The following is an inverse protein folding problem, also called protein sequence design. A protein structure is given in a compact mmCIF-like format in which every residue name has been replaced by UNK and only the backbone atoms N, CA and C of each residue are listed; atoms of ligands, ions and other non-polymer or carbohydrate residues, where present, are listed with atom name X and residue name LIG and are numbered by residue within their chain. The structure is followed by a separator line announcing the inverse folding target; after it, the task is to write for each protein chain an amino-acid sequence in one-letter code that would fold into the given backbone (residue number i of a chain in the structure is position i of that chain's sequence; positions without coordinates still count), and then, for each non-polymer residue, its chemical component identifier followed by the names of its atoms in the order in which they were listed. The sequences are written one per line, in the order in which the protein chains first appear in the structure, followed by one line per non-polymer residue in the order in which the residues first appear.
data_IF_222025805225
#
_entry.id   IF_222025805225
#
_cell.length_a   1.000
_cell.length_b   1.000
_cell.length_c   1.000
_cell.angle_alpha   90.00
_cell.angle_beta   90.00
_cell.angle_gamma   90.00
#
_symmetry.space_group_name_H-M   'P 1'
#
loop_
_entity.id
_entity.type
_entity.pdbx_description
1 polymer ?
#
# COMPACT_ATOMS: atom_id res chain seq x y z
N UNK A 1 -0.27 -18.59 -3.91
CA UNK A 1 -1.01 -17.54 -3.36
C UNK A 1 -0.66 -16.16 -4.37
N UNK A 2 -0.99 -15.70 -4.46
CA UNK A 2 -0.58 -13.72 -5.27
C UNK A 2 -0.62 -13.00 -4.01
N UNK A 3 0.42 -12.55 -3.91
CA UNK A 3 0.81 -11.23 -2.70
C UNK A 3 1.20 -9.81 -3.35
N UNK A 4 0.75 -8.81 -3.39
CA UNK A 4 0.93 -7.90 -3.55
C UNK A 4 1.50 -7.01 -2.37
N UNK A 5 2.53 -6.21 -2.29
CA UNK A 5 2.64 -4.89 -1.17
C UNK A 5 2.05 -3.46 -2.10
N UNK A 6 1.56 -3.24 -0.81
CA UNK A 6 1.30 -1.49 -1.13
C UNK A 6 1.69 -0.56 -0.36
N UNK A 7 2.43 0.39 -0.85
CA UNK A 7 2.97 1.36 0.05
C UNK A 7 2.41 2.78 0.13
N UNK A 8 1.82 3.00 1.03
CA UNK A 8 1.41 4.52 1.31
C UNK A 8 2.41 5.51 1.83
N UNK A 9 1.84 7.00 1.84
CA UNK A 9 2.92 7.56 2.41
C UNK A 9 3.28 8.26 3.77
N UNK A 10 2.27 7.48 4.46
CA UNK A 10 2.24 7.18 6.43
C UNK A 10 3.71 6.53 6.47
N UNK A 11 3.60 6.55 7.95
CA UNK A 11 4.97 6.20 8.44
C UNK A 11 5.21 4.36 7.26
N UNK A 12 6.25 4.05 7.58
CA UNK A 12 6.85 3.06 6.84
C UNK A 12 8.04 2.34 7.35
N UNK A 13 7.40 1.13 7.56
CA UNK A 13 8.50 0.30 8.26
C UNK A 13 9.98 -0.20 6.58
N UNK A 14 10.53 0.27 6.96
CA UNK A 14 11.70 -0.07 5.89
C UNK A 14 12.57 -1.75 5.84
N UNK A 15 12.75 -1.27 7.11
CA UNK A 15 13.35 -2.61 7.49
C UNK A 15 12.37 -4.28 7.07
N UNK A 16 11.00 -4.24 7.54
CA UNK A 16 10.55 -5.14 7.39
C UNK A 16 9.93 -5.09 5.98
N UNK A 17 9.76 -4.30 5.35
CA UNK A 17 9.59 -4.43 3.73
C UNK A 17 10.54 -5.05 3.16
N UNK A 18 11.98 -4.16 3.33
CA UNK A 18 12.69 -4.61 2.39
C UNK A 18 13.41 -6.00 3.41
N UNK A 19 13.31 -7.03 4.35
CA UNK A 19 13.48 -8.11 4.31
C UNK A 19 12.48 -8.71 3.61
N UNK A 20 10.94 -8.91 3.85
CA UNK A 20 9.82 -9.31 2.85
C UNK A 20 9.95 -9.20 1.31
N UNK A 21 10.62 -8.02 1.10
CA UNK A 21 10.84 -8.22 -0.60
C UNK A 21 12.00 -8.74 -0.98
N UNK A 22 13.06 -8.69 -0.30
CA UNK A 22 14.62 -9.80 -0.49
C UNK A 22 14.14 -11.07 -0.55
N UNK A 23 13.14 -11.50 0.16
CA UNK A 23 13.02 -12.92 0.46
C UNK A 23 11.60 -13.46 -0.45
N UNK A 24 11.62 -12.51 -1.65
CA UNK A 24 10.54 -13.22 -2.63
C UNK A 24 9.14 -12.70 -2.76
N UNK A 25 8.61 -12.32 -0.99
CA UNK A 25 7.68 -12.37 -0.59
C UNK A 25 6.43 -11.73 -1.71
N UNK A 26 6.83 -10.64 -2.30
CA UNK A 26 5.51 -9.84 -3.31
C UNK A 26 5.88 -10.22 -4.71
N UNK A 27 4.47 -10.35 -5.04
CA UNK A 27 4.59 -10.67 -6.79
C UNK A 27 4.36 -9.72 -7.37
N UNK A 28 3.92 -8.31 -6.78
CA UNK A 28 3.69 -7.14 -6.83
C UNK A 28 4.10 -6.19 -6.05
N UNK A 29 4.73 -4.97 -6.19
CA UNK A 29 5.01 -3.88 -5.18
C UNK A 29 3.84 -2.26 -6.08
N UNK A 30 2.66 -2.07 -4.98
CA UNK A 30 2.27 -0.72 -5.91
C UNK A 30 2.09 0.28 -4.85
N UNK A 31 2.94 1.41 -5.27
CA UNK A 31 3.17 2.92 -4.92
C UNK A 31 2.06 3.00 -4.76
N UNK A 32 1.29 4.13 -3.34
CA UNK A 32 0.34 5.01 -3.96
C UNK A 32 0.62 6.22 -3.27
N UNK A 33 0.65 7.14 -3.88
CA UNK A 33 0.99 8.66 -4.11
C UNK A 33 2.08 8.96 -3.25
N UNK A 34 2.04 9.72 -2.06
CA UNK A 34 3.59 9.54 -1.83
C UNK A 34 4.57 8.01 -1.25
N UNK A 35 4.25 7.07 -1.39
CA UNK A 35 4.41 5.79 -1.19
C UNK A 35 5.64 5.66 -2.36
N UNK A 36 5.93 5.95 -3.51
CA UNK A 36 6.78 6.46 -4.42
C UNK A 36 8.22 6.64 -3.51
N UNK A 37 7.90 7.74 -3.23
CA UNK A 37 9.42 8.30 -2.26
C UNK A 37 9.79 7.62 -1.22
N UNK A 38 9.36 6.57 -0.54
CA UNK A 38 9.46 5.82 0.17
C UNK A 38 9.80 4.27 -0.18
N UNK A 39 9.99 4.10 -0.94
CA UNK A 39 10.03 3.24 -2.05
C UNK A 39 11.57 3.67 -2.96
N UNK A 40 11.43 4.44 -3.60
CA UNK A 40 12.93 4.85 -3.67
C UNK A 40 13.96 4.90 -3.04
N UNK A 41 13.79 5.10 -1.81
CA UNK A 41 14.63 5.32 -0.56
C UNK A 41 15.42 4.01 -0.14
N UNK A 42 14.32 3.00 -0.55
CA UNK A 42 14.94 2.00 -0.10
C UNK A 42 15.75 0.47 -1.82
N UNK A 43 15.49 1.98 -2.60
CA UNK A 43 16.30 1.26 -3.67
C UNK A 43 15.03 0.21 -4.23
N UNK A 44 13.63 0.51 -3.90
CA UNK A 44 12.77 -0.55 -4.99
C UNK A 44 11.77 0.32 -5.47
N UNK A 45 12.32 -0.04 -7.32
CA UNK A 45 10.95 0.32 -8.04
C UNK A 45 9.44 -0.06 -7.62
N UNK A 46 8.39 0.63 -7.67
CA UNK A 46 7.26 0.04 -7.87
C UNK A 46 6.85 -1.22 -9.21
N UNK A 47 5.69 -1.75 -9.17
CA UNK A 47 5.39 -2.16 -10.58
C UNK A 47 4.03 -1.13 -11.07
N UNK A 48 3.90 -0.54 -10.51
CA UNK A 48 2.16 0.48 -10.31
C UNK A 48 2.49 1.90 -9.19
N UNK A 49 2.03 2.77 -9.91
CA UNK A 49 2.33 3.91 -9.16
C UNK A 49 1.02 4.50 -9.21
N UNK A 50 -0.03 4.74 -8.29
CA UNK A 50 -1.52 5.30 -8.40
C UNK A 50 -1.40 6.44 -7.34
N UNK A 51 -2.04 7.39 -7.83
CA UNK A 51 -2.70 8.89 -7.05
C UNK A 51 -3.01 9.57 -8.01
N UNK A 52 -2.92 11.15 -7.37
CA UNK A 52 -3.01 12.19 -8.22
C UNK A 52 -1.57 13.16 -7.94
N UNK A 53 -0.81 12.20 -7.29
CA UNK A 53 1.08 12.51 -6.69
C UNK A 53 1.26 14.00 -6.82
N UNK A 54 -0.47 14.75 -5.73
CA UNK A 54 0.01 15.85 -5.42
C UNK A 54 1.23 16.40 -4.25
N UNK A 55 1.43 14.87 -3.35
CA UNK A 55 2.66 14.74 -2.39
C UNK A 55 3.53 14.99 -3.02
N UNK A 56 4.03 14.58 -4.15
CA UNK A 56 5.30 14.15 -5.04
C UNK A 56 5.37 15.34 -5.38
N UNK A 57 4.66 16.34 -6.16
CA UNK A 57 4.72 17.41 -7.16
C UNK A 57 5.61 16.87 -8.31
N UNK A 58 5.35 15.64 -8.40
CA UNK A 58 5.62 15.03 -9.93
C UNK A 58 5.31 13.72 -10.31
N UNK A 59 4.69 13.38 -11.61
CA UNK A 59 4.29 11.76 -12.04
C UNK A 59 5.35 11.48 -12.22
N UNK A 60 5.59 9.83 -11.28
CA UNK A 60 7.14 8.90 -11.41
C UNK A 60 7.30 8.20 -13.18
N UNK A 61 8.01 8.39 -13.84
CA UNK A 61 8.74 8.12 -15.12
C UNK A 61 9.52 6.93 -14.61
N UNK A 62 9.08 5.64 -15.66
CA UNK A 62 9.32 4.45 -15.96
C UNK A 62 9.03 3.69 -15.05
N UNK A 63 8.01 4.16 -14.67
CA UNK A 63 6.80 2.88 -14.08
C UNK A 63 5.65 2.88 -14.44
N UNK A 64 4.59 2.27 -14.69
CA UNK A 64 3.45 1.92 -14.64
C UNK A 64 2.77 2.86 -13.71
N UNK A 65 1.78 3.88 -14.52
CA UNK A 65 1.31 5.19 -13.70
C UNK A 65 -0.31 5.27 -13.73
N UNK A 66 -1.10 5.00 -12.68
CA UNK A 66 -2.55 5.14 -12.71
C UNK A 66 -2.64 6.42 -12.05
N UNK A 67 -2.73 7.19 -12.81
CA UNK A 67 -3.24 8.92 -12.42
C UNK A 67 -5.05 9.31 -12.05
N UNK A 68 -5.52 9.75 -10.82
CA UNK A 68 -6.30 9.97 -10.82
C UNK A 68 -6.98 11.81 -10.61
N UNK A 69 -7.55 12.15 -10.78
CA UNK A 69 -8.20 13.09 -10.17
C UNK A 69 -8.36 12.80 -8.41
N UNK A 70 -7.76 14.87 -7.64
CA UNK A 70 -8.10 14.69 -6.85
C UNK A 70 -9.60 15.22 -6.16
N UNK A 71 -10.38 15.30 -6.88
CA UNK A 71 -12.08 15.04 -6.40
C UNK A 71 -12.87 13.64 -6.93
N UNK A 72 -11.75 12.58 -6.69
CA UNK A 72 -12.46 11.74 -6.78
C UNK A 72 -12.80 10.97 -5.86
N UNK A 73 -13.34 10.11 -5.84
CA UNK A 73 -14.98 9.76 -4.54
C UNK A 73 -14.24 8.48 -3.22
N UNK A 74 -12.98 8.08 -4.42
CA UNK A 74 -12.60 6.70 -3.67
C UNK A 74 -11.17 7.42 -3.32
N UNK A 75 -10.77 6.91 -1.96
CA UNK A 75 -8.96 7.59 -1.31
C UNK A 75 -8.37 6.54 -2.76
N UNK A 76 -7.03 7.16 -2.91
CA UNK A 76 -6.11 6.48 -3.34
C UNK A 76 -5.74 5.15 -2.90
N UNK A 77 -5.53 4.57 -1.95
CA UNK A 77 -5.56 3.76 -1.14
C UNK A 77 -6.78 2.21 -1.65
N UNK A 78 -7.94 3.24 -1.37
CA UNK A 78 -8.92 2.38 -1.83
C UNK A 78 -9.05 1.75 -3.60
N UNK A 79 -8.84 2.82 -4.43
CA UNK A 79 -8.05 2.59 -5.85
C UNK A 79 -6.67 1.48 -5.96
N UNK A 80 -5.96 1.54 -5.04
CA UNK A 80 -5.14 0.27 -4.79
C UNK A 80 -5.06 -0.59 -4.45
N UNK A 81 -6.03 -1.02 -3.58
CA UNK A 81 -6.71 -2.05 -3.06
C UNK A 81 -7.65 -2.71 -4.26
N UNK A 82 -8.29 -2.29 -4.78
CA UNK A 82 -8.94 -2.83 -6.19
C UNK A 82 -8.30 -2.74 -7.22
N UNK A 83 -7.06 -2.21 -7.84
CA UNK A 83 -6.46 -2.57 -8.45
C UNK A 83 -5.76 -3.57 -8.31
N UNK A 84 -5.21 -3.79 -7.10
CA UNK A 84 -4.44 -5.44 -6.83
C UNK A 84 -5.44 -6.68 -6.72
N UNK A 85 -6.44 -6.42 -6.40
CA UNK A 85 -7.82 -7.32 -7.02
C UNK A 85 -8.19 -7.82 -8.03
N UNK A 86 -7.86 -6.86 -8.75
CA UNK A 86 -8.55 -6.80 -10.28
C UNK A 86 -7.41 -7.16 -11.29
N UNK A 87 -6.40 -7.62 -10.63
CA UNK A 87 -4.79 -8.06 -10.92
C UNK A 87 -4.46 -9.41 -10.81
N UNK A 88 -5.77 -9.90 -9.46
CA UNK A 88 -5.30 -11.14 -9.23
C UNK A 88 -4.75 -11.37 -8.09
N UNK A 89 -4.91 -10.37 -7.27
CA UNK A 89 -4.19 -10.41 -5.83
C UNK A 89 -4.98 -11.76 -4.74
N UNK A 90 -4.74 -12.53 -3.68
CA UNK A 90 -5.33 -13.00 -2.95
C UNK A 90 -4.91 -12.21 -1.47
N UNK A 91 -3.95 -11.67 -1.47
CA UNK A 91 -3.49 -11.12 -0.49
C UNK A 91 -2.82 -9.53 -0.94
N UNK A 92 -2.80 -9.05 0.07
CA UNK A 92 -1.67 -7.71 -0.03
C UNK A 92 -1.08 -7.63 1.70
N UNK A 93 0.30 -6.90 1.40
CA UNK A 93 0.53 -6.64 2.96
C UNK A 93 0.94 -5.01 2.79
N UNK A 94 0.37 -4.38 3.55
CA UNK A 94 0.15 -3.12 3.59
C UNK A 94 0.77 -1.68 4.39
N UNK A 95 1.97 -1.11 3.51
CA UNK A 95 2.67 -0.45 4.64
C UNK A 95 2.60 1.26 4.55
N UNK A 96 2.96 2.11 5.47
CA UNK A 96 2.84 3.40 5.10
C UNK A 96 1.23 3.72 5.31
N UNK A 97 0.07 2.85 5.54
CA UNK A 97 -0.88 2.94 5.86
C UNK A 97 -1.43 3.95 7.51
N UNK A 98 -0.03 3.20 8.02
CA UNK A 98 -0.63 3.47 9.57
C UNK A 98 0.27 4.53 10.15
N UNK A 99 -0.03 5.30 11.54
CA UNK A 99 0.65 6.58 12.05
C UNK A 99 0.22 7.73 11.07
N UNK A 100 1.16 9.09 11.34
CA UNK A 100 0.96 10.19 10.68
C UNK A 100 -0.81 10.58 11.46
N UNK A 101 -1.60 11.07 11.08
CA UNK A 101 -3.07 11.60 11.27
C UNK A 101 -3.92 10.13 12.04
N UNK A 102 -4.52 10.41 12.88
CA UNK A 102 -5.43 9.36 13.56
C UNK A 102 -6.05 9.51 12.57
N UNK A 103 -7.02 10.03 12.06
CA UNK A 103 -8.28 10.16 10.94
C UNK A 103 -8.00 9.82 9.96
N UNK A 104 -6.67 9.57 9.37
CA UNK A 104 -6.39 9.14 8.03
C UNK A 104 -5.92 7.78 8.55
N UNK A 105 -5.74 7.56 9.69
CA UNK A 105 -5.29 5.85 10.02
C UNK A 105 -6.35 5.06 10.47
N UNK A 106 -7.62 5.88 10.72
CA UNK A 106 -8.67 5.30 11.14
C UNK A 106 -9.71 5.00 9.93
N UNK A 107 -9.29 5.64 9.28
CA UNK A 107 -10.30 5.62 7.34
C UNK A 107 -9.82 4.37 6.88
N UNK A 108 -8.23 4.30 7.10
CA UNK A 108 -7.26 3.18 6.35
C UNK A 108 -7.77 1.80 7.01
N UNK A 109 -7.87 1.22 7.87
CA UNK A 109 -8.33 0.21 8.85
C UNK A 109 -9.99 0.04 8.60
N UNK A 110 -10.55 1.39 8.28
CA UNK A 110 -11.99 0.65 8.43
C UNK A 110 -11.67 -0.06 7.08
N UNK A 111 -11.04 0.74 5.63
CA UNK A 111 -11.21 0.08 4.18
C UNK A 111 -10.13 -1.11 4.08
N UNK A 112 -9.20 -1.32 5.00
CA UNK A 112 -9.12 -2.58 4.65
C UNK A 112 -10.00 -3.48 5.45
N UNK A 113 -10.79 -3.49 6.05
CA UNK A 113 -11.48 -4.38 6.99
C UNK A 113 -12.58 -4.38 5.88
N UNK A 114 -12.58 -3.66 4.88
CA UNK A 114 -13.47 -4.10 4.22
C UNK A 114 -13.32 -4.92 2.94
N UNK A 115 -12.46 -4.69 2.67
CA UNK A 115 -11.59 -5.44 2.01
C UNK A 115 -11.61 -6.99 2.08
N UNK A 116 -11.03 -6.91 3.78
CA UNK A 116 -10.43 -8.29 3.76
C UNK A 116 -11.96 -9.24 4.09
N UNK A 117 -13.10 -8.43 4.84
CA UNK A 117 -14.60 -9.23 4.53
C UNK A 117 -15.37 -9.80 3.08
N UNK A 118 -14.70 -8.91 2.09
CA UNK A 118 -14.61 -9.53 0.84
C UNK A 118 -13.74 -10.55 0.88
N UNK A 119 -12.62 -11.33 0.92
CA UNK A 119 -12.09 -12.43 1.18
C UNK A 119 -10.71 -11.94 0.47
N UNK A 120 -9.73 -10.72 0.85
CA UNK A 120 -8.88 -10.34 0.66
C UNK A 120 -7.91 -10.77 1.99
N UNK A 121 -7.01 -11.45 1.65
CA UNK A 121 -6.23 -11.22 3.06
C UNK A 121 -5.30 -10.00 3.40
N UNK A 122 -5.48 -9.41 4.28
CA UNK A 122 -4.94 -7.87 4.54
C UNK A 122 -4.50 -7.99 5.60
N UNK A 123 -2.75 -7.45 5.46
CA UNK A 123 -2.11 -7.65 6.60
C UNK A 123 -1.62 -5.87 6.85
N UNK A 124 -1.60 -5.66 7.84
CA UNK A 124 -1.51 -4.06 8.03
C UNK A 124 0.02 -3.79 8.69
N UNK A 125 0.69 -2.98 8.36
CA UNK A 125 2.33 -3.29 8.86
C UNK A 125 2.54 -2.16 9.56
N UNK A 126 2.58 -1.54 10.88
CA UNK A 126 3.32 -0.34 11.56
C UNK A 126 4.31 -0.27 11.54
N UNK A 127 5.22 0.83 11.92
CA UNK A 127 6.23 1.23 11.49
C UNK A 127 7.08 0.45 12.97
N UNK A 128 6.37 0.43 14.04
CA UNK A 128 7.08 0.14 15.41
C UNK A 128 6.48 -1.27 15.54
N UNK A 129 5.81 -2.18 14.97
CA UNK A 129 5.90 -3.04 15.26
C UNK A 129 5.97 -4.17 14.06
N UNK A 130 7.50 -4.20 13.99
CA UNK A 130 7.61 -4.96 13.01
C UNK A 130 7.63 -5.99 13.02
N UNK A 131 7.39 -6.67 14.11
CA UNK A 131 7.43 -8.00 14.33
C UNK A 131 6.35 -8.90 14.70
N UNK A 132 5.27 -7.58 14.51
CA UNK A 132 3.39 -8.21 14.47
C UNK A 132 3.16 -8.28 13.32
N UNK A 133 2.39 -8.96 12.77
CA UNK A 133 1.63 -8.24 11.62
C UNK A 133 0.63 -8.23 12.36
N UNK A 134 -0.65 -7.30 11.51
CA UNK A 134 -1.98 -6.93 12.01
C UNK A 134 -2.91 -7.61 11.09
N UNK A 135 -3.23 -8.76 11.30
CA UNK A 135 -4.64 -8.85 10.41
C UNK A 135 -5.94 -7.96 10.76
N UNK A 136 -6.32 -7.26 9.65
CA UNK A 136 -7.22 -6.77 9.84
C UNK A 136 -8.66 -7.02 8.93
N UNK A 137 -9.47 -7.40 9.73
CA UNK A 137 -11.11 -7.73 9.41
C UNK A 137 -10.92 -9.27 9.75
N UNK A 138 -11.76 -10.38 9.51
CA UNK A 138 -12.24 -11.81 9.86
C UNK A 138 -10.78 -12.51 9.78
N UNK A 139 -10.36 -13.57 10.84
CA UNK A 139 -9.53 -14.47 10.83
C UNK A 139 -9.76 -15.70 9.82
#
# INVERSE_FOLDING_TARGET
MTTYALVGASEFNSEQFSARNGAGAFDAVIAVDGGFTSLADVGCAPDLAIGDFDSLGYVPEGVEVLVFPPEKDASDMELALGEAVARGADAVEVYGALGGRLDHTLANLQLLASFAEHGLTVTAMGERERSEERRVGKE
#
